data_IF_526985261554
#
_entry.id   IF_526985261554
#
_cell.length_a   1.000
_cell.length_b   1.000
_cell.length_c   1.000
_cell.angle_alpha   90.00
_cell.angle_beta   90.00
_cell.angle_gamma   90.00
#
_symmetry.space_group_name_H-M   'P 1'
#
loop_
_entity.id
_entity.type
_entity.pdbx_description
1 polymer ?
#
# COMPACT_ATOMS: atom_id res chain seq x y z
N UNK A 1 4.08 12.67 -21.21
CA UNK A 1 4.77 11.67 -22.17
C UNK A 1 6.29 11.25 -21.79
N UNK A 2 6.49 12.28 -20.35
CA UNK A 2 7.95 11.87 -20.01
C UNK A 2 7.72 10.93 -18.65
N UNK A 3 6.80 10.27 -18.51
CA UNK A 3 6.83 9.54 -17.24
C UNK A 3 6.68 7.90 -17.53
N UNK A 4 6.34 7.77 -18.98
CA UNK A 4 6.29 6.31 -18.99
C UNK A 4 7.80 6.24 -19.47
N UNK A 5 8.43 6.55 -20.26
CA UNK A 5 9.88 6.37 -20.48
C UNK A 5 10.74 6.38 -19.28
N UNK A 6 10.63 6.92 -17.87
CA UNK A 6 11.23 6.55 -16.62
C UNK A 6 10.88 5.27 -16.36
N UNK A 7 9.71 4.71 -16.40
CA UNK A 7 9.00 3.71 -15.78
C UNK A 7 9.71 2.39 -16.63
N UNK A 8 10.36 2.23 -17.24
CA UNK A 8 10.93 1.12 -18.57
C UNK A 8 12.27 0.73 -18.00
N UNK A 9 13.22 1.90 -17.41
CA UNK A 9 14.55 1.63 -16.82
C UNK A 9 14.39 1.47 -15.40
N UNK A 10 13.03 1.42 -14.34
CA UNK A 10 13.23 1.03 -12.98
C UNK A 10 13.14 -0.40 -13.09
N UNK A 11 12.63 -1.80 -14.22
CA UNK A 11 12.20 -2.84 -14.14
C UNK A 11 14.00 -3.74 -14.39
N UNK A 12 15.12 -3.00 -14.03
CA UNK A 12 16.34 -3.96 -14.03
C UNK A 12 16.79 -4.15 -12.51
N UNK A 13 15.91 -3.56 -11.75
CA UNK A 13 15.98 -3.91 -9.90
C UNK A 13 15.62 -4.80 -9.82
N UNK A 14 16.14 -5.87 -9.07
CA UNK A 14 15.40 -7.07 -8.70
C UNK A 14 14.45 -7.24 -7.29
N UNK A 15 15.35 -6.35 -6.80
CA UNK A 15 14.71 -6.20 -5.30
C UNK A 15 13.91 -5.17 -5.09
N UNK A 16 12.22 -6.17 -4.42
CA UNK A 16 11.14 -5.20 -4.64
C UNK A 16 11.06 -4.15 -4.14
N UNK A 17 11.65 -3.71 -3.09
CA UNK A 17 12.14 -2.59 -1.54
C UNK A 17 12.83 -1.78 -2.67
N UNK A 18 13.42 -1.38 -3.92
CA UNK A 18 14.39 -0.59 -4.35
C UNK A 18 13.94 -0.33 -5.67
N UNK A 19 12.72 -0.88 -6.00
CA UNK A 19 11.53 -0.16 -6.79
C UNK A 19 11.78 1.01 -7.23
N UNK A 20 11.93 1.85 -7.95
CA UNK A 20 11.21 2.93 -8.19
C UNK A 20 9.74 3.08 -8.26
N UNK A 21 8.77 3.26 -8.01
CA UNK A 21 7.59 3.91 -7.87
C UNK A 21 7.29 5.45 -8.43
N UNK A 22 5.64 5.56 -9.07
CA UNK A 22 5.14 6.59 -8.43
C UNK A 22 4.84 6.98 -7.72
N UNK A 23 5.05 8.01 -6.99
CA UNK A 23 4.52 8.45 -5.52
C UNK A 23 2.91 8.38 -5.03
N UNK A 24 2.34 8.31 -3.97
CA UNK A 24 1.42 8.25 -3.59
C UNK A 24 1.18 9.96 -2.86
N UNK A 25 0.51 10.60 -3.89
CA UNK A 25 0.35 12.05 -3.57
C UNK A 25 -1.06 12.24 -2.19
N UNK A 26 -1.09 13.13 -1.57
CA UNK A 26 -1.75 13.45 -0.59
C UNK A 26 -3.20 14.75 -0.54
N UNK A 27 -4.01 14.75 -0.19
CA UNK A 27 -4.98 15.70 0.41
C UNK A 27 -4.60 15.77 1.65
N UNK A 28 -5.39 17.14 1.78
CA UNK A 28 -5.32 17.85 2.99
C UNK A 28 -6.80 17.04 3.94
N UNK A 29 -7.16 16.49 4.89
CA UNK A 29 -8.26 16.46 5.67
C UNK A 29 -8.91 17.61 6.74
N UNK A 30 -9.69 18.15 6.15
CA UNK A 30 -9.87 19.52 7.15
C UNK A 30 -10.57 19.49 7.99
N UNK A 31 -11.01 18.23 8.19
CA UNK A 31 -11.84 17.74 9.67
C UNK A 31 -10.92 17.35 10.77
N UNK A 32 -10.16 17.95 10.68
CA UNK A 32 -9.14 17.42 12.02
C UNK A 32 -9.73 17.16 13.48
N UNK A 33 -9.59 16.44 13.80
CA UNK A 33 -10.43 15.83 15.32
C UNK A 33 -11.59 14.91 15.25
N UNK A 34 -11.75 14.94 14.23
CA UNK A 34 -13.05 13.97 13.81
C UNK A 34 -12.46 12.49 13.02
N UNK A 35 -12.88 11.66 14.17
CA UNK A 35 -11.97 10.16 13.60
C UNK A 35 -13.26 9.96 12.58
N UNK A 36 -12.84 9.22 11.95
CA UNK A 36 -13.69 8.52 10.66
C UNK A 36 -13.01 7.33 10.24
N UNK A 37 -13.78 6.20 9.68
CA UNK A 37 -13.37 5.46 8.83
C UNK A 37 -13.54 5.25 7.54
N UNK A 38 -12.47 5.12 6.77
CA UNK A 38 -12.35 5.15 5.48
C UNK A 38 -11.70 4.18 4.82
N UNK A 39 -12.84 3.44 3.87
CA UNK A 39 -12.76 2.13 3.44
C UNK A 39 -11.95 2.07 1.91
N UNK A 40 -10.79 2.16 1.42
CA UNK A 40 -10.62 1.87 0.14
C UNK A 40 -10.56 0.16 -0.48
N UNK A 41 -11.51 0.01 -1.84
CA UNK A 41 -11.07 -1.04 -2.10
C UNK A 41 -10.34 -1.14 -3.40
N UNK A 42 -9.58 -1.77 -3.81
CA UNK A 42 -8.85 -1.79 -4.88
C UNK A 42 -8.69 -3.65 -5.36
N UNK A 43 -9.76 -3.33 -6.46
CA UNK A 43 -10.34 -5.19 -7.07
C UNK A 43 -9.44 -5.51 -7.81
N UNK A 44 -8.65 -5.06 -8.56
CA UNK A 44 -7.66 -5.18 -9.87
C UNK A 44 -6.54 -5.14 -9.59
N UNK A 45 -5.70 -5.05 -8.47
CA UNK A 45 -4.37 -5.15 -8.33
C UNK A 45 -4.12 -6.87 -8.44
N UNK A 46 -2.92 -6.21 -9.46
CA UNK A 46 -2.23 -7.48 -10.00
C UNK A 46 -0.51 -7.14 -9.62
N UNK A 47 -0.16 -8.67 -9.88
CA UNK A 47 1.79 -8.81 -9.94
C UNK A 47 2.66 -9.85 -10.62
N UNK A 48 3.65 -9.83 -11.07
CA UNK A 48 4.28 -10.90 -11.33
C UNK A 48 4.52 -12.05 -10.59
N UNK A 49 4.46 -13.04 -10.72
CA UNK A 49 4.62 -14.38 -9.85
C UNK A 49 6.51 -14.71 -9.67
N UNK A 50 6.97 -14.14 -8.74
CA UNK A 50 8.93 -14.21 -9.12
C UNK A 50 9.44 -15.45 -9.35
N UNK A 51 8.59 -15.96 -9.41
CA UNK A 51 8.77 -17.98 -9.86
C UNK A 51 8.68 -18.33 -11.51
N UNK A 52 7.60 -17.88 -11.70
CA UNK A 52 6.85 -18.56 -13.04
C UNK A 52 6.20 -17.52 -13.67
N UNK A 53 7.17 -15.82 -13.51
CA UNK A 53 6.67 -15.21 -14.28
C UNK A 53 4.85 -14.61 -15.06
N UNK A 54 4.12 -15.47 -14.47
CA UNK A 54 2.33 -15.68 -14.79
C UNK A 54 2.00 -14.42 -13.64
N UNK A 55 1.11 -14.25 -14.09
CA UNK A 55 0.46 -12.81 -12.99
C UNK A 55 -0.50 -13.34 -12.47
N UNK A 56 -0.33 -12.89 -10.92
CA UNK A 56 -1.05 -12.97 -9.88
C UNK A 56 -1.91 -11.93 -10.11
N UNK A 57 -3.53 -12.23 -9.23
CA UNK A 57 -4.48 -11.30 -9.25
C UNK A 57 -4.84 -10.77 -7.49
N UNK A 58 -5.05 -10.02 -7.33
CA UNK A 58 -5.83 -9.53 -5.80
C UNK A 58 -6.84 -8.56 -5.42
N UNK A 59 -7.67 -8.80 -4.90
CA UNK A 59 -8.74 -7.91 -4.15
C UNK A 59 -7.12 -6.94 -2.69
N UNK A 60 -7.69 -5.89 -2.93
CA UNK A 60 -6.85 -5.12 -1.68
C UNK A 60 -7.87 -3.88 -1.21
N UNK A 61 -8.36 -4.40 0.63
CA UNK A 61 -9.01 -3.48 1.07
C UNK A 61 -7.95 -2.85 1.96
N UNK A 62 -7.82 -1.37 2.02
CA UNK A 62 -7.43 -0.42 2.86
C UNK A 62 -8.42 0.30 3.95
N UNK A 63 -8.51 -0.10 5.35
CA UNK A 63 -9.29 0.91 6.18
C UNK A 63 -8.51 1.61 6.81
N UNK A 64 -8.64 2.99 6.79
CA UNK A 64 -8.44 3.70 7.65
C UNK A 64 -8.69 4.83 8.48
N UNK A 65 -7.80 5.55 9.68
CA UNK A 65 -8.73 6.72 10.05
C UNK A 65 -7.55 7.77 9.63
N UNK A 66 -7.81 8.80 9.12
CA UNK A 66 -6.76 9.70 9.25
C UNK A 66 -6.68 10.69 10.05
N UNK A 67 -5.37 11.47 10.08
CA UNK A 67 -4.99 12.47 10.88
C UNK A 67 -4.89 13.54 10.21
N UNK A 68 -4.10 13.96 9.13
CA UNK A 68 -3.79 15.26 8.61
C UNK A 68 -3.98 14.98 7.08
N UNK A 69 -3.64 14.10 6.32
CA UNK A 69 -3.95 13.44 4.89
C UNK A 69 -4.37 12.34 4.64
N UNK A 70 -4.92 12.32 3.64
CA UNK A 70 -5.80 11.50 3.05
C UNK A 70 -5.42 11.27 1.35
N UNK A 71 -5.05 9.89 1.11
CA UNK A 71 -4.29 9.57 -0.70
C UNK A 71 -5.20 10.03 -1.47
N UNK A 72 -4.43 10.74 -2.45
CA UNK A 72 -5.45 11.38 -3.74
C UNK A 72 -5.35 9.99 -4.48
N UNK A 73 -6.67 9.70 -5.11
CA UNK A 73 -7.03 8.91 -5.25
C UNK A 73 -6.24 8.40 -7.07
N UNK A 74 -5.80 9.20 -7.59
CA UNK A 74 -5.30 8.66 -8.95
C UNK A 74 -4.00 8.40 -8.94
N UNK A 75 -3.37 9.35 -8.02
CA UNK A 75 -1.88 8.66 -7.27
C UNK A 75 -1.80 7.75 -7.09
N UNK A 76 -2.68 7.20 -5.88
CA UNK A 76 -3.01 5.75 -5.43
C UNK A 76 -3.20 4.99 -6.78
N UNK A 77 -4.28 4.94 -7.61
CA UNK A 77 -4.08 4.06 -8.80
C UNK A 77 -2.93 4.11 -9.32
N UNK A 78 -2.03 4.94 -9.85
CA UNK A 78 -0.87 4.96 -10.64
C UNK A 78 0.11 4.01 -10.13
N UNK A 79 -0.04 3.98 -8.55
CA UNK A 79 1.09 3.10 -7.37
C UNK A 79 0.37 1.65 -7.66
N UNK A 80 -0.55 1.45 -7.50
CA UNK A 80 -0.80 -0.06 -7.49
C UNK A 80 -0.81 -0.71 -8.89
N UNK A 81 -1.23 0.47 -10.03
CA UNK A 81 -0.80 -0.18 -11.09
C UNK A 81 0.47 -0.76 -11.76
N UNK A 82 1.30 0.04 -11.12
CA UNK A 82 2.95 -0.05 -11.45
C UNK A 82 3.25 -1.54 -10.99
N UNK A 83 2.99 -1.79 -9.75
CA UNK A 83 3.07 -3.29 -9.72
C UNK A 83 2.98 -4.73 -10.96
N UNK A 84 1.68 -3.84 -11.68
CA UNK A 84 1.81 -5.72 -13.16
C UNK A 84 2.57 -6.04 -13.43
N UNK A 85 3.78 -5.28 -13.86
CA UNK A 85 5.00 -5.65 -13.96
C UNK A 85 5.98 -5.89 -13.13
N UNK A 86 5.90 -5.98 -12.06
CA UNK A 86 6.58 -6.50 -10.60
C UNK A 86 6.98 -7.62 -10.10
N UNK A 87 7.68 -8.39 -10.30
CA UNK A 87 7.96 -9.59 -9.88
C UNK A 87 7.84 -9.52 -8.13
N UNK A 88 7.09 -10.31 -7.82
CA UNK A 88 6.98 -10.40 -5.88
C UNK A 88 6.04 -11.51 -5.18
N UNK A 89 6.51 -11.59 -4.74
CA UNK A 89 5.77 -12.77 -3.27
C UNK A 89 4.18 -11.60 -2.90
N UNK A 90 3.02 -11.93 -2.55
CA UNK A 90 2.01 -11.70 -2.51
C UNK A 90 2.01 -11.32 -0.87
N UNK A 91 3.24 -11.50 -0.02
CA UNK A 91 3.38 -11.55 1.17
C UNK A 91 4.10 -9.95 1.05
N UNK A 92 4.84 -9.66 0.40
CA UNK A 92 6.07 -8.68 0.37
C UNK A 92 5.20 -7.48 -0.50
N UNK A 93 4.50 -7.61 -1.34
CA UNK A 93 3.45 -7.05 -2.25
C UNK A 93 2.37 -6.03 -1.06
N UNK A 94 1.91 -7.11 -0.14
CA UNK A 94 1.18 -6.57 0.88
C UNK A 94 1.93 -5.63 1.75
N UNK A 95 3.21 -6.11 2.10
CA UNK A 95 3.69 -5.02 3.37
C UNK A 95 4.59 -3.87 2.94
N UNK A 96 5.23 -4.35 1.32
CA UNK A 96 4.95 -3.03 0.61
C UNK A 96 4.18 -1.75 0.29
N UNK A 97 3.22 -2.31 -0.21
CA UNK A 97 2.08 -1.43 -0.10
C UNK A 97 1.65 -0.49 1.02
N UNK A 98 1.67 -1.38 2.21
CA UNK A 98 1.33 -0.93 3.65
C UNK A 98 1.93 -0.05 3.63
N UNK A 99 3.51 0.03 3.94
CA UNK A 99 4.64 0.31 4.45
C UNK A 99 4.67 1.75 3.79
N UNK A 100 4.76 1.83 2.06
CA UNK A 100 4.01 3.68 1.33
C UNK A 100 3.42 4.15 1.52
N UNK A 101 2.07 3.42 2.03
CA UNK A 101 0.72 3.89 2.28
C UNK A 101 0.94 4.77 3.63
N UNK A 102 1.00 4.08 4.33
CA UNK A 102 1.47 4.44 6.07
C UNK A 102 2.82 5.91 5.66
N UNK A 103 3.63 5.30 5.24
CA UNK A 103 4.81 6.50 4.75
C UNK A 103 4.15 7.94 4.46
N UNK A 104 3.08 7.52 3.42
CA UNK A 104 2.68 9.23 2.94
C UNK A 104 1.26 10.01 3.26
N UNK A 105 0.44 9.00 4.24
CA UNK A 105 -0.85 9.75 4.87
C UNK A 105 -0.41 9.62 6.21
N UNK A 106 0.30 9.03 7.31
CA UNK A 106 0.68 9.03 8.31
C UNK A 106 -0.92 8.75 9.24
N UNK A 107 -1.52 7.95 8.94
CA UNK A 107 -2.45 7.77 9.35
C UNK A 107 -3.11 7.41 11.03
N UNK A 108 -3.91 7.84 11.47
CA UNK A 108 -4.26 7.41 12.97
C UNK A 108 -4.21 5.81 13.33
N UNK A 109 -4.63 4.96 12.28
CA UNK A 109 -5.21 3.60 12.84
C UNK A 109 -5.06 3.63 10.48
N UNK A 110 -4.60 2.25 10.81
CA UNK A 110 -4.44 1.45 9.31
C UNK A 110 -4.70 0.19 9.61
N UNK A 111 -5.42 -0.59 8.52
CA UNK A 111 -5.81 -2.23 8.44
C UNK A 111 -5.34 -2.18 7.09
N UNK A 112 -4.67 -2.89 6.44
CA UNK A 112 -5.14 -3.57 5.51
C UNK A 112 -4.71 -4.94 4.92
N UNK A 113 -5.59 -5.58 3.81
CA UNK A 113 -5.77 -6.94 4.11
C UNK A 113 -5.95 -7.01 2.56
N UNK A 114 -4.78 -8.01 1.84
CA UNK A 114 -4.38 -8.68 0.44
C UNK A 114 -5.05 -9.96 0.15
N UNK A 115 -6.42 -10.21 -0.69
CA UNK A 115 -5.84 -11.71 -0.79
C UNK A 115 -5.91 -11.86 -2.16
N UNK A 116 -5.35 -12.70 -2.33
CA UNK A 116 -5.28 -13.37 -3.54
C UNK A 116 -5.63 -14.12 -4.13
N UNK A 117 -6.21 -14.78 -5.64
CA UNK A 117 -7.11 -15.43 -6.04
C UNK A 117 -6.16 -16.80 -5.75
N UNK A 118 -6.63 -18.01 -6.10
CA UNK A 118 -6.49 -19.40 -5.58
C UNK A 118 -5.55 -19.81 -6.14
N UNK A 119 -4.54 -20.49 -5.71
CA UNK A 119 -3.30 -20.85 -6.23
C UNK A 119 -3.20 -22.56 -5.83
N UNK A 120 -2.82 -23.58 -6.37
CA UNK A 120 -2.90 -25.01 -5.92
C UNK A 120 -4.10 -24.91 -5.01
N UNK A 121 -5.05 -24.60 -4.96
CA UNK A 121 -6.80 -24.81 -4.29
C UNK A 121 -6.58 -24.42 -2.56
N UNK A 122 -5.01 -23.76 -2.57
CA UNK A 122 -4.83 -22.57 -1.64
C UNK A 122 -5.45 -21.31 -1.98
N UNK A 123 -6.36 -20.72 -1.07
CA UNK A 123 -6.77 -19.45 -0.36
C UNK A 123 -5.52 -18.77 0.35
N UNK A 124 -4.97 -17.49 0.08
CA UNK A 124 -4.38 -16.57 0.57
C UNK A 124 -4.73 -15.38 1.35
N UNK A 125 -4.56 -14.57 2.09
CA UNK A 125 -4.91 -13.73 2.67
C UNK A 125 -3.88 -12.91 3.71
N UNK A 126 -3.53 -11.78 3.52
CA UNK A 126 -2.01 -10.95 4.09
C UNK A 126 -2.63 -9.77 4.70
N UNK A 127 -2.61 -9.85 6.10
CA UNK A 127 -3.05 -9.37 7.05
C UNK A 127 -2.35 -8.25 8.05
N UNK A 128 -1.99 -6.84 7.72
CA UNK A 128 -1.03 -6.07 8.48
C UNK A 128 -2.09 -4.71 9.01
N UNK A 129 -1.40 -4.21 10.11
CA UNK A 129 -2.19 -3.63 11.31
C UNK A 129 -1.59 -2.43 11.61
N UNK A 130 -1.32 -1.34 11.52
CA UNK A 130 -0.84 -0.01 12.66
C UNK A 130 -1.57 1.08 12.85
N UNK A 131 -1.04 1.31 13.78
CA UNK A 131 -1.92 2.31 15.14
C UNK A 131 -1.05 2.93 15.55
N UNK A 132 -1.07 4.20 15.43
CA UNK A 132 -0.15 5.31 16.20
C UNK A 132 -0.13 4.96 17.81
N UNK A 133 1.24 4.93 18.02
CA UNK A 133 1.00 5.06 20.06
C UNK A 133 1.46 6.01 20.06
N UNK A 134 0.22 7.22 20.60
CA UNK A 134 0.47 8.39 21.43
C UNK A 134 1.54 8.18 22.28
N UNK A 135 2.63 8.88 22.17
CA UNK A 135 3.68 9.34 23.34
C UNK A 135 2.94 10.31 23.80
N UNK A 136 1.99 9.47 25.07
CA UNK A 136 1.95 10.81 26.07
C UNK A 136 1.78 9.68 27.54
N UNK A 137 2.92 9.64 27.70
CA UNK A 137 4.11 8.87 28.87
C UNK A 137 4.57 10.03 29.62
N UNK A 138 3.59 10.27 31.25
CA UNK A 138 3.92 11.23 31.96
C UNK A 138 4.99 10.84 32.56
N UNK A 139 5.51 11.97 32.40
CA UNK A 139 7.07 12.58 33.56
C UNK A 139 6.31 12.74 34.87
N UNK A 140 6.12 11.25 35.51
CA UNK A 140 5.68 12.03 36.60
C UNK A 140 7.72 12.09 37.41
N UNK A 141 7.93 13.33 37.85
CA UNK A 141 9.12 13.90 38.74
C UNK A 141 8.52 12.83 39.84
N UNK A 142 9.44 12.35 40.68
CA UNK A 142 9.63 11.66 42.29
C UNK A 142 11.14 11.94 42.51
#
# INVERSE_FOLDING_TARGET
MPIAKEYDKAQKEKDPKKLKLPEIETVEYLYKGEDIFVEYKFPELTALCPKTGLPDFYELKVLMIPDKYLPELKSLKLYLVAFRKVGIFHEHLAVRIFNDFVKAVKPKFLSLELKANVRGSIYTTVRKIYKEVSKKAHTLQY
#
